data_IF_271876738086
#
_entry.id   IF_271876738086
#
_cell.length_a   1.000
_cell.length_b   1.000
_cell.length_c   1.000
_cell.angle_alpha   90.00
_cell.angle_beta   90.00
_cell.angle_gamma   90.00
#
_symmetry.space_group_name_H-M   'P 1'
#
loop_
_entity.id
_entity.type
_entity.pdbx_description
1 polymer ?
#
# COMPACT_ATOMS: atom_id res chain seq x y z
N UNK A 1 52.48 10.40 -9.66
CA UNK A 1 52.00 8.71 -9.63
C UNK A 1 49.95 9.54 -9.40
N UNK A 2 49.68 9.50 -10.27
CA UNK A 2 47.91 9.47 -10.30
C UNK A 2 46.58 8.63 -9.99
N UNK A 3 46.00 9.09 -8.64
CA UNK A 3 45.12 7.68 -9.14
C UNK A 3 44.03 8.37 -8.69
N UNK A 4 42.89 9.02 -9.57
CA UNK A 4 41.71 9.94 -9.30
C UNK A 4 40.68 8.60 -8.77
N UNK A 5 40.04 9.28 -7.59
CA UNK A 5 38.96 8.39 -6.92
C UNK A 5 37.49 9.05 -7.30
N UNK A 6 37.16 8.51 -8.60
CA UNK A 6 35.94 8.76 -8.90
C UNK A 6 35.07 7.98 -7.89
N UNK A 7 33.91 8.79 -7.67
CA UNK A 7 32.53 8.06 -6.92
C UNK A 7 31.81 7.57 -7.89
N UNK A 8 31.57 6.12 -7.90
CA UNK A 8 30.88 5.69 -9.08
C UNK A 8 29.23 5.61 -8.37
N UNK A 9 28.73 6.67 -8.79
CA UNK A 9 26.58 6.66 -8.83
C UNK A 9 26.37 5.36 -9.13
N UNK A 10 25.84 4.82 -7.88
CA UNK A 10 25.08 3.72 -8.16
C UNK A 10 24.05 4.07 -9.10
N UNK A 11 23.67 2.77 -10.30
CA UNK A 11 22.39 3.02 -10.81
C UNK A 11 21.53 1.75 -10.13
N UNK A 12 20.65 2.27 -9.57
CA UNK A 12 19.36 1.46 -8.32
C UNK A 12 18.05 2.41 -8.18
N UNK A 13 16.82 2.01 -8.75
CA UNK A 13 16.28 0.97 -8.74
C UNK A 13 15.19 1.19 -10.10
N UNK A 14 14.80 0.43 -11.01
CA UNK A 14 13.13 0.51 -11.48
C UNK A 14 12.32 0.02 -10.35
N UNK A 15 11.83 1.37 -10.37
CA UNK A 15 10.94 1.33 -9.79
C UNK A 15 9.69 0.20 -10.23
N UNK A 16 9.30 -0.73 -9.05
CA UNK A 16 8.14 -1.52 -9.85
C UNK A 16 7.08 -0.41 -10.14
N UNK A 17 6.53 -0.54 -11.05
CA UNK A 17 5.40 0.29 -11.21
C UNK A 17 4.14 -0.48 -10.02
N UNK A 18 3.68 0.15 -9.08
CA UNK A 18 2.70 0.04 -8.08
C UNK A 18 1.54 0.06 -9.01
N UNK A 19 0.87 -1.32 -9.10
CA UNK A 19 -0.18 -1.44 -10.48
C UNK A 19 -1.01 -1.27 -9.33
N UNK A 20 -1.21 0.38 -9.86
CA UNK A 20 -2.79 1.17 -9.09
C UNK A 20 -3.40 0.23 -10.09
N UNK A 21 -3.89 -0.93 -9.04
CA UNK A 21 -5.13 -1.22 -9.16
C UNK A 21 -6.59 -0.70 -9.05
N UNK A 22 -6.68 0.54 -10.00
CA UNK A 22 -8.39 1.27 -10.12
C UNK A 22 -8.88 0.67 -8.81
N UNK A 23 -9.47 1.40 -8.16
CA UNK A 23 -10.64 0.84 -6.87
C UNK A 23 -11.92 0.34 -7.83
N UNK A 24 -12.00 -0.57 -8.31
CA UNK A 24 -13.21 -1.05 -8.60
C UNK A 24 -14.20 -0.30 -7.62
N UNK A 25 -15.65 0.47 -8.53
CA UNK A 25 -16.57 1.09 -7.54
C UNK A 25 -17.40 0.07 -7.60
N UNK A 26 -16.96 -0.98 -6.14
CA UNK A 26 -18.08 -2.21 -6.04
C UNK A 26 -19.05 -1.61 -4.68
N UNK A 27 -19.81 -2.06 -4.07
CA UNK A 27 -20.40 -1.42 -2.97
C UNK A 27 -19.64 -1.71 -1.72
N UNK A 28 -19.34 -0.53 -1.17
CA UNK A 28 -18.16 -0.53 0.37
C UNK A 28 -18.21 -1.37 1.26
N UNK A 29 -18.71 -2.51 1.10
CA UNK A 29 -18.47 -3.40 2.43
C UNK A 29 -16.87 -3.77 2.41
N UNK A 30 -16.40 -3.31 4.05
CA UNK A 30 -14.85 -3.65 3.83
C UNK A 30 -14.67 -5.02 3.89
N UNK A 31 -13.87 -5.79 3.65
CA UNK A 31 -13.78 -6.62 3.40
C UNK A 31 -12.88 -7.54 4.92
N UNK A 32 -12.00 -6.92 5.54
CA UNK A 32 -11.36 -7.05 6.55
C UNK A 32 -12.73 -6.14 8.14
N UNK A 33 -13.19 -5.42 7.39
CA UNK A 33 -13.95 -4.63 8.61
C UNK A 33 -15.31 -4.67 8.96
N UNK A 34 -16.28 -4.78 10.05
CA UNK A 34 -17.55 -4.64 10.08
C UNK A 34 -18.11 -3.40 9.06
N UNK A 35 -17.08 -2.46 9.32
CA UNK A 35 -17.83 -0.91 8.58
C UNK A 35 -17.54 -0.72 6.94
N UNK A 36 -18.33 0.49 6.73
CA UNK A 36 -18.40 0.97 5.81
C UNK A 36 -17.42 1.06 5.05
N UNK A 37 -16.52 0.94 3.72
CA UNK A 37 -15.30 1.52 3.40
C UNK A 37 -15.73 3.67 3.23
N UNK A 38 -16.83 4.18 2.71
CA UNK A 38 -16.43 5.45 3.31
C UNK A 38 -15.85 5.79 4.76
N UNK A 39 -16.09 5.54 5.65
CA UNK A 39 -15.26 5.56 7.07
C UNK A 39 -13.43 5.29 7.13
N UNK A 40 -13.26 4.76 5.74
CA UNK A 40 -12.10 5.01 5.97
C UNK A 40 -11.08 5.81 5.14
N UNK A 41 -10.20 6.56 6.39
CA UNK A 41 -9.15 7.29 5.76
C UNK A 41 -8.23 6.67 4.47
N UNK A 42 -7.51 6.98 3.23
CA UNK A 42 -6.33 6.91 3.04
C UNK A 42 -5.37 5.76 3.36
N UNK A 43 -5.19 6.13 4.66
CA UNK A 43 -4.27 4.90 5.22
C UNK A 43 -5.24 3.48 5.59
N UNK A 44 -6.64 3.78 6.23
CA UNK A 44 -7.16 2.34 6.62
C UNK A 44 -7.54 1.96 5.22
N UNK A 45 -7.74 2.43 4.08
CA UNK A 45 -8.34 1.98 2.97
C UNK A 45 -7.03 1.01 2.26
N UNK A 46 -5.41 1.59 2.39
CA UNK A 46 -4.37 1.11 2.28
C UNK A 46 -4.20 -0.06 2.84
N UNK A 47 -4.24 -0.08 4.18
CA UNK A 47 -4.41 -0.94 5.30
C UNK A 47 -5.16 -2.60 5.22
N UNK A 48 -6.32 -2.41 4.97
CA UNK A 48 -7.39 -2.92 4.81
C UNK A 48 -7.01 -3.98 3.31
N UNK A 49 -6.41 -2.91 2.71
CA UNK A 49 -6.23 -3.41 1.44
C UNK A 49 -5.30 -4.35 0.95
N UNK A 50 -3.94 -4.24 1.37
CA UNK A 50 -3.06 -5.17 2.47
C UNK A 50 -3.10 -6.18 2.75
N UNK A 51 -4.15 -6.23 4.21
CA UNK A 51 -4.72 -7.32 4.52
C UNK A 51 -5.38 -8.60 4.46
N UNK A 52 -6.37 -8.15 3.64
CA UNK A 52 -6.90 -8.60 2.42
C UNK A 52 -5.94 -9.10 1.02
N UNK A 53 -5.09 -8.76 0.17
CA UNK A 53 -4.44 -9.17 -0.47
C UNK A 53 -3.43 -10.24 0.24
N UNK A 54 -2.80 -9.94 1.88
CA UNK A 54 -2.19 -10.88 2.20
C UNK A 54 -2.71 -12.32 2.86
N UNK A 55 -4.03 -12.06 2.93
CA UNK A 55 -5.30 -13.10 3.70
C UNK A 55 -4.34 -13.18 5.35
N UNK A 56 -4.40 -11.79 5.96
CA UNK A 56 -4.20 -11.89 7.09
C UNK A 56 -4.74 -11.74 8.10
N UNK A 57 -4.78 -12.54 9.17
CA UNK A 57 -6.07 -12.56 10.12
C UNK A 57 -5.77 -12.08 11.55
N UNK A 58 -5.84 -10.72 11.35
CA UNK A 58 -5.24 -9.28 11.81
C UNK A 58 -6.51 -8.36 12.05
N UNK A 59 -6.63 -7.59 12.96
CA UNK A 59 -8.07 -6.59 12.67
C UNK A 59 -7.36 -5.27 11.94
N UNK A 60 -8.42 -4.66 12.15
CA UNK A 60 -8.43 -3.06 10.89
C UNK A 60 -7.91 -1.88 12.08
N UNK A 61 -7.40 -1.25 10.96
CA UNK A 61 -6.90 -0.09 11.87
C UNK A 61 -7.68 1.36 12.01
N UNK A 62 -8.62 1.09 11.07
CA UNK A 62 -10.29 2.41 11.02
C UNK A 62 -10.84 2.44 12.44
N UNK A 63 -10.97 4.08 12.45
CA UNK A 63 -11.19 4.72 13.68
C UNK A 63 -12.94 4.59 12.89
N UNK A 64 -13.57 3.73 13.87
CA UNK A 64 -14.71 3.26 13.73
C UNK A 64 -15.82 4.85 13.83
N UNK A 65 -16.60 4.93 12.93
CA UNK A 65 -17.33 6.46 12.80
C UNK A 65 -18.70 6.20 13.42
#
# INVERSE_FOLDING_TARGET
MPVPTTTAARPGRPERPAGATAPSVDDPACGVCPHRVDDHDAIALRFCRATLAGALDRGCVCRAG
#
